data_IF_261721263876
#
_entry.id   IF_261721263876
#
_cell.length_a   1.000
_cell.length_b   1.000
_cell.length_c   1.000
_cell.angle_alpha   90.00
_cell.angle_beta   90.00
_cell.angle_gamma   90.00
#
_symmetry.space_group_name_H-M   'P 1'
#
loop_
_entity.id
_entity.type
_entity.pdbx_description
1 polymer ?
#
# COMPACT_ATOMS: atom_id res chain seq x y z
N UNK A 1 -5.99 -10.68 0.40
CA UNK A 1 -5.48 -9.51 1.15
C UNK A 1 -4.12 -9.52 0.97
N UNK A 2 -3.90 -8.90 0.15
CA UNK A 2 -2.02 -8.93 -0.34
C UNK A 2 -1.33 -8.01 0.92
N UNK A 3 -0.28 -8.80 1.33
CA UNK A 3 0.65 -8.52 2.16
C UNK A 3 1.70 -7.18 2.10
N UNK A 4 2.00 -7.42 0.67
CA UNK A 4 2.77 -5.85 0.30
C UNK A 4 2.21 -4.84 -0.64
N UNK A 5 2.82 -4.00 -0.32
CA UNK A 5 2.67 -2.60 -1.23
C UNK A 5 2.41 -2.86 -2.39
N UNK A 6 1.53 -2.36 -3.34
CA UNK A 6 1.23 -2.08 -4.58
C UNK A 6 1.79 -1.42 -5.15
N UNK A 7 2.50 -0.35 -4.36
CA UNK A 7 3.30 0.62 -5.17
C UNK A 7 4.52 -0.03 -5.30
N UNK A 8 5.17 -0.21 -4.22
CA UNK A 8 6.91 -0.38 -3.81
C UNK A 8 7.35 -2.10 -4.15
N UNK A 9 6.32 -2.77 -3.81
CA UNK A 9 6.39 -4.26 -4.03
C UNK A 9 7.21 -4.96 -2.47
N UNK A 10 7.76 -4.37 -1.63
CA UNK A 10 8.77 -4.63 -0.89
C UNK A 10 8.21 -4.38 0.37
N UNK A 11 7.52 -3.80 1.15
CA UNK A 11 7.18 -3.35 2.25
C UNK A 11 5.91 -3.71 2.19
N UNK A 12 5.58 -4.17 3.63
CA UNK A 12 4.14 -4.71 3.79
C UNK A 12 2.92 -3.45 3.89
N UNK A 13 1.90 -3.67 3.27
CA UNK A 13 0.76 -2.99 2.97
C UNK A 13 0.01 -3.04 4.90
N UNK A 14 0.19 -1.91 5.34
CA UNK A 14 -0.64 -1.55 6.57
C UNK A 14 -2.07 -0.38 6.59
N UNK A 15 -2.07 -0.01 5.18
CA UNK A 15 -3.31 1.02 5.17
C UNK A 15 -3.53 0.61 3.55
N UNK A 16 -5.08 0.84 3.33
CA UNK A 16 -5.89 0.59 1.91
C UNK A 16 -6.80 1.63 1.64
N UNK A 17 -6.25 2.19 0.35
CA UNK A 17 -6.88 3.12 -0.41
C UNK A 17 -7.99 2.51 -1.21
N UNK A 18 -9.44 2.73 -0.33
CA UNK A 18 -10.29 2.95 -1.37
C UNK A 18 -10.85 3.59 -2.64
N UNK A 19 -9.95 4.60 -3.03
CA UNK A 19 -10.21 5.27 -3.77
C UNK A 19 -9.65 4.68 -5.40
N UNK A 20 -8.05 3.87 -4.72
CA UNK A 20 -7.44 3.55 -6.18
C UNK A 20 -7.64 1.84 -5.96
N UNK A 21 -8.42 1.55 -4.73
CA UNK A 21 -8.15 -0.07 -4.44
C UNK A 21 -7.28 -0.44 -4.24
N UNK A 22 -6.09 -0.06 -3.65
CA UNK A 22 -4.67 0.00 -3.70
C UNK A 22 -4.56 -0.37 -1.83
N UNK A 23 -3.79 -1.50 -1.82
CA UNK A 23 -3.29 -1.54 -0.25
C UNK A 23 -1.38 -0.87 -0.44
N UNK A 24 -1.33 -0.29 0.30
CA UNK A 24 -0.04 0.92 0.49
C UNK A 24 0.54 1.14 1.65
N UNK A 25 1.71 0.97 1.35
CA UNK A 25 2.96 0.95 2.79
C UNK A 25 2.83 2.40 3.34
N UNK A 26 3.20 3.05 4.42
CA UNK A 26 3.49 4.22 5.38
C UNK A 26 4.15 5.22 4.40
N UNK A 27 5.43 4.69 3.74
CA UNK A 27 6.07 5.62 3.12
C UNK A 27 5.56 5.97 1.27
N UNK A 28 4.57 5.14 0.96
CA UNK A 28 4.44 5.50 -0.38
C UNK A 28 2.51 6.09 -0.45
N UNK A 29 2.28 6.13 0.89
CA UNK A 29 0.97 6.93 1.21
C UNK A 29 1.56 8.17 1.73
N UNK A 30 2.55 8.36 2.33
CA UNK A 30 2.85 9.93 2.78
C UNK A 30 3.70 10.30 1.43
N UNK A 31 3.49 10.20 0.44
CA UNK A 31 4.23 10.85 -0.56
C UNK A 31 3.25 11.23 -1.84
#
# INVERSE_FOLDING_TARGET
>A
MRTLCDVCESAAAILFCAADEAALCRACDDK
#
